data_IF_695926831014
#
_entry.id   IF_695926831014
#
_cell.length_a   1.000
_cell.length_b   1.000
_cell.length_c   1.000
_cell.angle_alpha   90.00
_cell.angle_beta   90.00
_cell.angle_gamma   90.00
#
_symmetry.space_group_name_H-M   'P 1'
#
loop_
_entity.id
_entity.type
_entity.pdbx_description
1 polymer ?
#
# COMPACT_ATOMS: atom_id res chain seq x y z
N UNK A 1 -1.29 7.99 -34.10
CA UNK A 1 -0.57 8.29 -32.89
C UNK A 1 -1.33 7.26 -32.23
N UNK A 2 -0.96 6.27 -32.16
CA UNK A 2 -1.62 5.43 -31.43
C UNK A 2 -1.72 5.75 -29.56
N UNK A 3 -3.06 6.32 -29.22
CA UNK A 3 -3.75 6.26 -27.96
C UNK A 3 -3.78 5.01 -27.48
N UNK A 4 -2.49 4.38 -27.00
CA UNK A 4 -2.73 2.75 -26.51
C UNK A 4 -2.86 2.77 -25.30
N UNK A 5 -4.05 1.91 -24.80
CA UNK A 5 -4.89 1.84 -23.60
C UNK A 5 -3.66 1.24 -22.63
N UNK A 6 -3.63 1.94 -21.66
CA UNK A 6 -2.82 2.12 -20.57
C UNK A 6 -3.70 0.63 -20.10
N UNK A 7 -2.19 0.22 -20.12
CA UNK A 7 -2.35 -1.13 -19.51
C UNK A 7 -1.41 -1.45 -18.12
N UNK A 8 -2.39 -1.83 -16.71
CA UNK A 8 -1.34 -1.31 -15.58
C UNK A 8 -1.85 -2.87 -15.22
N UNK A 9 -0.95 -2.92 -13.65
CA UNK A 9 -1.21 -3.95 -12.85
C UNK A 9 -1.09 -3.26 -11.98
N UNK A 10 -1.46 -4.16 -10.65
CA UNK A 10 -1.35 -3.48 -9.19
C UNK A 10 -0.90 -4.92 -8.50
N UNK A 11 0.25 -4.43 -7.71
CA UNK A 11 0.95 -5.76 -6.85
C UNK A 11 0.54 -5.50 -5.19
N UNK A 12 -0.41 -6.27 -4.38
CA UNK A 12 -0.55 -5.74 -3.15
C UNK A 12 0.42 -6.48 -2.10
N UNK A 13 1.38 -5.38 -1.65
CA UNK A 13 2.90 -6.10 -0.95
C UNK A 13 2.20 -6.78 0.30
N UNK A 14 1.95 -7.97 0.65
CA UNK A 14 1.52 -8.47 1.98
C UNK A 14 3.41 -8.95 2.78
N UNK A 15 3.19 -8.03 3.33
CA UNK A 15 4.15 -8.31 4.17
C UNK A 15 4.32 -9.39 5.62
N UNK A 16 3.12 -9.61 5.69
CA UNK A 16 2.96 -10.33 7.10
C UNK A 16 3.48 -11.96 6.77
N UNK A 17 3.86 -12.76 6.20
CA UNK A 17 4.56 -14.09 5.82
C UNK A 17 6.36 -14.13 5.77
N UNK A 18 6.47 -14.89 6.33
CA UNK A 18 8.12 -15.40 5.85
C UNK A 18 8.52 -15.66 4.75
N UNK A 19 7.45 -15.90 4.03
CA UNK A 19 7.56 -15.87 2.13
C UNK A 19 7.55 -14.65 1.48
N UNK A 20 7.03 -13.48 1.97
CA UNK A 20 6.35 -12.30 1.49
C UNK A 20 7.63 -11.99 0.37
N UNK A 21 8.85 -12.11 0.85
CA UNK A 21 9.94 -11.42 0.05
C UNK A 21 9.69 -12.64 -1.51
N UNK A 22 9.39 -13.69 -1.92
CA UNK A 22 9.51 -14.77 -2.84
C UNK A 22 8.29 -14.67 -3.41
N UNK A 23 6.98 -14.65 -2.51
CA UNK A 23 5.93 -14.46 -3.58
C UNK A 23 5.62 -12.78 -3.95
N UNK A 24 6.24 -11.81 -3.16
CA UNK A 24 6.57 -10.67 -4.33
C UNK A 24 6.87 -10.49 -5.26
N UNK A 25 8.52 -11.24 -5.58
CA UNK A 25 9.44 -11.24 -6.51
C UNK A 25 8.50 -12.11 -7.99
N UNK A 26 7.86 -13.44 -7.38
CA UNK A 26 7.21 -14.28 -7.94
C UNK A 26 6.07 -13.37 -9.05
N UNK A 27 5.33 -12.20 -8.51
CA UNK A 27 4.85 -11.76 -9.18
C UNK A 27 4.89 -10.96 -9.28
N UNK A 28 6.05 -10.04 -8.99
CA UNK A 28 6.54 -9.25 -9.96
C UNK A 28 6.86 -9.79 -11.21
N UNK A 29 7.97 -10.57 -11.39
CA UNK A 29 8.13 -11.32 -12.36
C UNK A 29 7.18 -11.69 -13.48
N UNK A 30 5.87 -11.95 -13.31
CA UNK A 30 4.58 -12.13 -14.28
C UNK A 30 3.89 -11.39 -14.45
N UNK A 31 3.97 -9.62 -14.06
CA UNK A 31 3.39 -8.55 -14.38
C UNK A 31 4.52 -8.29 -15.27
N UNK A 32 6.22 -7.95 -15.12
CA UNK A 32 7.14 -8.02 -16.08
C UNK A 32 6.95 -8.63 -17.53
N UNK A 33 6.10 -10.10 -17.11
CA UNK A 33 6.13 -10.68 -18.86
C UNK A 33 4.74 -10.09 -19.05
N UNK A 34 4.29 -9.49 -18.78
CA UNK A 34 3.10 -9.01 -19.19
C UNK A 34 3.08 -7.35 -20.31
N UNK A 35 4.58 -7.17 -20.03
CA UNK A 35 4.99 -5.64 -21.13
C UNK A 35 3.93 -4.31 -20.52
N UNK A 36 3.31 -4.24 -19.16
CA UNK A 36 2.35 -3.53 -18.66
C UNK A 36 3.02 -1.99 -18.64
N UNK A 37 2.10 -0.96 -19.02
CA UNK A 37 2.81 0.39 -18.95
C UNK A 37 3.36 1.35 -17.53
N UNK A 38 2.49 0.05 -16.78
CA UNK A 38 2.79 0.87 -15.13
C UNK A 38 2.35 -0.48 -14.12
N UNK A 39 3.36 -0.47 -13.16
CA UNK A 39 2.94 -1.11 -12.71
C UNK A 39 2.84 -0.40 -10.92
N UNK A 40 1.83 -1.07 -10.04
CA UNK A 40 1.29 -0.09 -8.63
C UNK A 40 1.63 -1.05 -8.25
N UNK A 41 2.65 -0.70 -6.87
CA UNK A 41 2.72 -1.33 -5.35
C UNK A 41 1.83 -0.74 -4.71
N UNK A 42 1.10 -1.09 -3.99
CA UNK A 42 0.06 -1.22 -2.92
C UNK A 42 0.44 -1.81 -1.80
N UNK A 43 1.48 -1.08 -0.76
CA UNK A 43 1.72 -1.77 0.72
C UNK A 43 -0.13 -1.93 1.55
N UNK A 44 -0.62 -3.16 1.85
CA UNK A 44 -1.57 -3.15 2.52
C UNK A 44 -1.59 -2.64 3.97
N UNK A 45 -0.48 -2.71 4.69
CA UNK A 45 -0.25 -1.76 6.00
C UNK A 45 -0.51 -0.55 6.12
N UNK A 46 -0.08 0.41 4.96
CA UNK A 46 -0.27 1.87 4.59
C UNK A 46 -1.30 2.46 5.22
N UNK A 47 -2.84 2.01 4.56
CA UNK A 47 -4.00 2.48 5.08
C UNK A 47 -3.97 2.17 6.33
N UNK A 48 -3.55 1.03 7.15
CA UNK A 48 -3.82 0.71 8.63
C UNK A 48 -3.20 1.42 9.22
N UNK A 49 -1.98 1.71 9.14
CA UNK A 49 -0.79 2.51 9.74
C UNK A 49 -1.26 4.05 10.16
N UNK A 50 -1.76 4.38 9.12
CA UNK A 50 -1.99 5.74 8.45
C UNK A 50 -3.29 6.15 9.52
N UNK A 51 -4.21 5.37 9.37
CA UNK A 51 -5.45 4.72 9.92
C UNK A 51 -5.42 5.21 11.71
N UNK A 52 -4.28 4.19 12.53
CA UNK A 52 -3.99 4.07 13.37
C UNK A 52 -3.38 5.22 14.02
N UNK A 53 -2.28 5.57 12.99
CA UNK A 53 -1.67 7.36 13.79
C UNK A 53 -2.46 8.41 13.85
N UNK A 54 -3.48 8.38 12.85
CA UNK A 54 -4.50 9.82 12.62
C UNK A 54 -5.65 9.32 13.70
N UNK A 55 -5.96 8.00 14.52
CA UNK A 55 -6.73 7.51 15.38
C UNK A 55 -5.98 7.98 16.55
N UNK A 56 -4.83 7.78 16.58
CA UNK A 56 -3.82 7.86 17.95
C UNK A 56 -4.11 9.99 18.14
N UNK A 57 -3.31 10.19 16.66
CA UNK A 57 -3.42 11.97 17.24
C UNK A 57 -4.91 12.27 17.38
N UNK A 58 -5.96 11.93 17.23
CA UNK A 58 -7.67 12.70 17.34
C UNK A 58 -7.85 12.31 18.60
N UNK A 59 -7.59 11.41 19.47
CA UNK A 59 -7.82 10.45 20.67
C UNK A 59 -6.81 11.80 21.32
N UNK A 60 -5.44 12.08 21.40
CA UNK A 60 -4.74 12.47 21.86
C UNK A 60 -5.17 14.08 22.24
N UNK A 61 -5.53 14.65 20.84
CA UNK A 61 -6.36 16.07 20.91
C UNK A 61 -6.83 15.89 21.63
N UNK A 62 -8.31 15.08 21.54
CA UNK A 62 -9.67 15.48 22.24
C UNK A 62 -9.65 15.28 23.57
N UNK A 63 -8.56 14.40 24.13
CA UNK A 63 -8.24 14.05 25.72
C UNK A 63 -7.64 15.46 25.77
N UNK A 64 -6.19 16.02 25.84
CA UNK A 64 -5.71 17.15 25.70
C UNK A 64 -6.40 18.30 26.28
N UNK A 65 -7.86 18.39 25.62
CA UNK A 65 -8.77 19.37 25.25
C UNK A 65 -9.56 19.39 27.01
N UNK A 66 -9.90 17.75 26.79
CA UNK A 66 -11.22 17.50 27.77
C UNK A 66 -10.27 17.54 28.96
N UNK A 67 -8.82 17.65 29.23
CA UNK A 67 -7.76 17.34 30.21
C UNK A 67 -7.47 18.89 30.98
N UNK A 68 -8.13 20.04 29.94
CA UNK A 68 -7.37 21.77 29.92
C UNK A 68 -5.57 21.65 29.89
N UNK A 69 -5.18 20.75 29.31
CA UNK A 69 -3.76 20.70 28.67
C UNK A 69 -3.44 21.65 27.79
#
# INVERSE_FOLDING_TARGET
MLSGKKTFAVIRAVYENRNSPEDFVRELDFVLEKNVNVVIIEPDDLGEVTWRWIRAGNWLHKTAVLSGM
#
